data_IF_376144802103
#
_entry.id   IF_376144802103
#
_cell.length_a   1.000
_cell.length_b   1.000
_cell.length_c   1.000
_cell.angle_alpha   90.00
_cell.angle_beta   90.00
_cell.angle_gamma   90.00
#
_symmetry.space_group_name_H-M   'P 1'
#
loop_
_entity.id
_entity.type
_entity.pdbx_description
1 polymer ?
#
# COMPACT_ATOMS: atom_id res chain seq x y z
N UNK A 1 -12.78 46.41 -18.85
CA UNK A 1 -13.39 45.70 -20.55
C UNK A 1 -12.34 46.03 -21.57
N UNK A 2 -12.62 45.15 -22.85
CA UNK A 2 -11.68 45.04 -23.96
C UNK A 2 -11.87 43.39 -23.47
N UNK A 3 -13.09 42.80 -24.09
CA UNK A 3 -14.02 42.62 -25.56
C UNK A 3 -12.47 41.89 -26.67
N UNK A 4 -12.83 40.82 -26.36
CA UNK A 4 -12.43 39.38 -27.12
C UNK A 4 -13.79 39.71 -28.54
N UNK A 5 -12.90 39.58 -29.69
CA UNK A 5 -13.71 39.01 -30.65
C UNK A 5 -12.60 37.78 -31.57
N UNK A 6 -13.19 36.45 -32.38
CA UNK A 6 -12.83 35.52 -32.84
C UNK A 6 -12.31 35.58 -34.05
N UNK A 7 -11.04 34.88 -34.94
CA UNK A 7 -10.86 34.40 -35.92
C UNK A 7 -11.45 33.13 -36.59
N UNK A 8 -12.55 32.88 -37.18
CA UNK A 8 -12.61 31.45 -37.87
C UNK A 8 -11.92 31.51 -39.26
N UNK A 9 -11.00 29.99 -39.50
CA UNK A 9 -11.08 29.42 -40.95
C UNK A 9 -11.46 28.17 -41.36
N UNK A 10 -11.57 28.29 -42.43
CA UNK A 10 -12.60 27.12 -43.42
C UNK A 10 -11.96 25.85 -43.46
N UNK A 11 -12.57 24.21 -43.44
CA UNK A 11 -11.85 23.23 -43.97
C UNK A 11 -12.11 23.42 -45.78
N UNK A 12 -10.69 22.64 -46.59
CA UNK A 12 -11.28 21.40 -47.26
C UNK A 12 -10.31 20.00 -46.82
N UNK A 13 -10.64 19.11 -47.12
CA UNK A 13 -11.71 18.09 -47.67
C UNK A 13 -10.08 17.34 -48.87
N UNK A 14 -10.47 16.22 -48.65
CA UNK A 14 -10.00 14.79 -49.72
C UNK A 14 -8.11 14.62 -49.24
N UNK A 15 -7.99 13.78 -48.41
CA UNK A 15 -7.26 12.14 -49.58
C UNK A 15 -5.87 12.31 -50.15
N UNK A 16 -5.07 11.36 -49.22
CA UNK A 16 -4.08 10.01 -49.84
C UNK A 16 -3.62 9.71 -48.54
N UNK A 17 -3.13 8.75 -48.45
CA UNK A 17 -2.62 7.76 -47.62
C UNK A 17 -1.26 7.03 -47.81
N UNK A 18 0.07 7.33 -47.54
CA UNK A 18 1.57 6.31 -48.05
C UNK A 18 1.93 5.85 -46.78
N UNK A 19 2.01 4.56 -46.81
CA UNK A 19 3.20 4.17 -45.96
C UNK A 19 4.61 4.03 -46.24
N UNK A 20 5.49 4.38 -45.36
CA UNK A 20 7.14 4.09 -46.14
C UNK A 20 7.06 3.24 -45.18
N UNK A 21 8.18 1.83 -45.65
CA UNK A 21 8.73 0.98 -44.99
C UNK A 21 10.04 0.71 -45.55
N UNK A 22 11.09 0.72 -45.04
CA UNK A 22 12.17 0.77 -45.21
C UNK A 22 12.60 -0.53 -44.89
N UNK A 23 13.73 -1.41 -45.96
CA UNK A 23 14.43 -2.61 -46.09
C UNK A 23 15.18 -2.82 -47.53
N UNK A 24 16.68 -3.06 -47.48
CA UNK A 24 17.12 -3.33 -48.33
C UNK A 24 18.27 -4.50 -48.30
N UNK A 25 19.06 -5.32 -49.33
CA UNK A 25 19.90 -6.34 -48.90
C UNK A 25 21.06 -6.78 -49.56
N UNK A 26 22.13 -7.23 -48.77
CA UNK A 26 22.45 -8.41 -49.35
C UNK A 26 23.65 -8.56 -50.91
N UNK A 27 25.27 -8.57 -50.98
CA UNK A 27 25.82 -9.72 -51.19
C UNK A 27 27.03 -9.19 -51.22
N UNK A 28 27.63 -9.81 -50.89
CA UNK A 28 29.58 -10.01 -50.90
C UNK A 28 30.21 -10.33 -52.06
N UNK A 29 31.05 -11.66 -51.79
CA UNK A 29 32.85 -11.24 -51.69
C UNK A 29 33.21 -12.18 -53.23
N UNK A 30 35.18 -12.52 -52.94
CA UNK A 30 35.70 -12.34 -52.33
C UNK A 30 37.03 -12.24 -52.40
N UNK A 31 37.96 -13.01 -51.98
CA UNK A 31 39.60 -12.97 -51.79
C UNK A 31 40.89 -12.36 -52.13
N UNK A 32 41.86 -12.84 -51.52
CA UNK A 32 43.13 -12.55 -50.85
C UNK A 32 44.39 -12.82 -52.22
N UNK A 33 45.79 -12.41 -52.18
CA UNK A 33 46.38 -13.35 -51.11
C UNK A 33 47.75 -12.33 -51.16
N UNK A 34 48.61 -12.34 -49.94
CA UNK A 34 50.44 -13.05 -50.04
C UNK A 34 50.94 -11.54 -50.14
N UNK A 35 52.33 -11.15 -49.55
CA UNK A 35 52.78 -11.34 -47.90
C UNK A 35 54.73 -10.70 -47.96
N UNK A 36 54.67 -10.45 -46.56
CA UNK A 36 56.33 -10.78 -46.27
C UNK A 36 57.26 -9.17 -46.62
N UNK A 37 58.24 -9.29 -45.39
CA UNK A 37 58.99 -8.80 -45.14
C UNK A 37 59.03 -7.19 -44.43
N UNK A 38 59.72 -6.46 -43.34
CA UNK A 38 60.49 -7.17 -42.57
C UNK A 38 61.62 -6.32 -41.78
N UNK A 39 61.26 -7.05 -40.18
CA UNK A 39 62.59 -5.78 -39.09
C UNK A 39 62.33 -4.91 -39.24
N UNK A 40 62.58 -3.75 -37.91
CA UNK A 40 62.78 -4.37 -37.04
C UNK A 40 62.42 -3.37 -35.59
N UNK A 41 62.15 -3.74 -34.03
CA UNK A 41 61.76 -3.05 -32.99
C UNK A 41 62.66 -3.69 -31.92
N UNK A 42 63.43 -2.85 -30.67
CA UNK A 42 63.90 -3.10 -29.41
C UNK A 42 62.69 -2.51 -28.46
N UNK A 43 62.10 -3.61 -27.26
CA UNK A 43 63.23 -4.65 -26.18
C UNK A 43 63.12 -3.30 -25.08
N UNK A 44 62.54 -3.86 -24.11
CA UNK A 44 61.93 -4.77 -23.29
C UNK A 44 62.37 -4.45 -21.68
N UNK A 45 61.12 -5.91 -20.95
CA UNK A 45 61.17 -5.88 -19.82
C UNK A 45 59.55 -5.32 -18.89
N UNK A 46 59.41 -6.20 -18.21
CA UNK A 46 58.91 -7.51 -17.60
C UNK A 46 57.69 -7.72 -17.07
N UNK A 47 56.58 -8.35 -17.72
CA UNK A 47 56.04 -10.02 -17.72
C UNK A 47 56.15 -10.29 -16.37
N UNK A 48 55.14 -11.33 -15.97
CA UNK A 48 54.10 -12.31 -16.15
C UNK A 48 53.18 -12.86 -15.39
N UNK A 49 52.30 -12.95 -14.88
CA UNK A 49 51.38 -13.50 -15.15
C UNK A 49 51.92 -14.92 -15.73
N UNK A 50 51.14 -16.41 -15.40
CA UNK A 50 49.83 -16.66 -14.78
C UNK A 50 49.84 -18.17 -14.74
N UNK A 51 48.77 -19.10 -14.05
CA UNK A 51 47.61 -19.47 -14.91
C UNK A 51 47.09 -20.64 -14.00
N UNK A 52 45.43 -20.90 -14.51
CA UNK A 52 44.62 -21.60 -13.42
C UNK A 52 44.62 -23.34 -14.32
N UNK A 53 43.70 -23.79 -13.48
CA UNK A 53 43.32 -25.36 -14.22
C UNK A 53 41.89 -25.35 -13.25
N UNK A 54 41.21 -26.16 -14.03
CA UNK A 54 39.53 -26.67 -13.95
C UNK A 54 39.48 -28.01 -13.09
N UNK A 55 38.39 -28.66 -12.55
CA UNK A 55 37.39 -29.49 -12.43
C UNK A 55 37.86 -30.89 -11.73
N UNK A 56 36.98 -31.38 -11.14
CA UNK A 56 37.13 -32.71 -10.42
C UNK A 56 36.82 -33.98 -11.35
N UNK A 57 36.83 -35.34 -10.80
CA UNK A 57 35.33 -35.48 -9.98
C UNK A 57 35.93 -36.44 -8.95
N UNK A 58 35.04 -36.90 -8.25
CA UNK A 58 34.85 -38.23 -7.90
C UNK A 58 35.36 -39.07 -5.83
N UNK A 59 33.94 -38.95 -5.69
CA UNK A 59 34.08 -39.38 -4.03
C UNK A 59 34.66 -40.76 -4.46
N UNK A 60 35.59 -41.10 -2.75
CA UNK A 60 35.42 -42.24 -2.20
C UNK A 60 36.23 -42.61 -0.53
N UNK A 61 35.48 -43.41 -0.22
CA UNK A 61 36.49 -44.08 1.22
C UNK A 61 37.44 -44.03 0.98
N UNK A 62 38.54 -43.78 1.82
CA UNK A 62 38.55 -44.90 2.71
C UNK A 62 39.86 -44.73 4.29
N UNK A 63 38.97 -45.24 5.61
CA UNK A 63 40.79 -44.30 6.38
C UNK A 63 41.61 -45.58 6.64
N UNK A 64 42.34 -44.91 6.99
CA UNK A 64 43.92 -45.52 7.71
C UNK A 64 44.48 -44.64 8.64
N UNK A 65 45.38 -45.42 10.06
CA UNK A 65 45.64 -44.95 10.86
C UNK A 65 47.07 -44.27 11.18
N UNK A 66 47.06 -43.18 11.85
CA UNK A 66 49.08 -42.95 12.58
C UNK A 66 49.33 -41.98 12.27
N UNK A 67 50.68 -41.66 13.04
CA UNK A 67 51.24 -40.26 12.87
C UNK A 67 52.35 -40.94 12.43
N UNK A 68 52.98 -40.15 11.22
CA UNK A 68 54.66 -40.49 11.43
C UNK A 68 55.16 -38.80 11.87
N UNK A 69 55.69 -38.58 12.79
CA UNK A 69 56.58 -37.70 13.32
C UNK A 69 57.62 -37.59 12.32
N UNK A 70 58.21 -36.67 11.70
CA UNK A 70 59.18 -36.28 11.04
C UNK A 70 60.14 -35.49 11.71
N UNK A 71 61.53 -34.98 12.07
CA UNK A 71 62.64 -34.56 12.91
C UNK A 71 63.73 -34.55 12.36
N UNK A 72 64.08 -33.63 11.47
CA UNK A 72 65.70 -33.10 11.18
C UNK A 72 65.47 -31.34 11.44
N UNK A 73 66.10 -31.43 12.67
CA UNK A 73 67.53 -31.10 12.46
C UNK A 73 68.26 -30.01 11.86
N UNK A 74 68.65 -28.66 12.49
CA UNK A 74 69.48 -27.64 12.01
C UNK A 74 70.86 -28.08 13.01
N UNK A 75 71.55 -27.62 12.07
CA UNK A 75 73.22 -27.96 12.98
C UNK A 75 74.02 -27.05 13.65
N UNK A 76 75.01 -27.58 14.57
CA UNK A 76 76.11 -27.16 15.46
C UNK A 76 75.19 -25.93 16.74
N UNK A 77 75.90 -25.94 17.80
CA UNK A 77 77.48 -26.56 18.15
C UNK A 77 77.32 -26.73 19.97
N UNK A 78 77.59 -27.54 20.54
CA UNK A 78 78.26 -27.83 21.51
C UNK A 78 78.28 -29.23 22.41
N UNK A 79 79.17 -29.70 22.98
CA UNK A 79 79.55 -30.84 23.57
C UNK A 79 79.19 -30.72 24.82
N UNK A 80 78.24 -31.69 25.30
CA UNK A 80 78.64 -32.93 26.54
C UNK A 80 77.47 -34.02 26.96
N UNK A 81 78.74 -34.88 27.15
CA UNK A 81 78.20 -36.27 27.99
C UNK A 81 77.02 -36.83 27.91
N UNK A 82 76.96 -38.28 26.75
CA UNK A 82 76.11 -38.83 27.47
C UNK A 82 76.67 -39.90 28.08
N UNK A 83 76.07 -40.58 29.19
CA UNK A 83 76.52 -41.89 30.02
C UNK A 83 75.02 -43.06 29.81
N UNK A 84 75.42 -44.08 29.59
CA UNK A 84 74.49 -45.09 29.48
C UNK A 84 74.61 -45.83 30.23
N UNK A 85 73.08 -46.26 31.56
CA UNK A 85 72.80 -47.14 32.27
C UNK A 85 71.83 -48.00 32.13
N UNK A 86 72.16 -49.69 32.34
CA UNK A 86 71.34 -50.23 31.80
C UNK A 86 70.12 -50.76 32.24
N UNK A 87 68.79 -51.56 31.69
CA UNK A 87 67.61 -51.85 31.72
C UNK A 87 67.27 -52.52 32.93
N UNK A 88 66.48 -52.26 33.97
CA UNK A 88 65.59 -52.92 34.83
C UNK A 88 64.10 -52.86 34.90
N UNK A 89 63.58 -54.15 35.11
CA UNK A 89 62.42 -54.85 34.25
C UNK A 89 60.88 -54.58 34.71
N UNK A 90 60.04 -54.41 33.93
CA UNK A 90 59.00 -54.55 33.87
C UNK A 90 58.02 -54.77 35.02
N UNK A 91 56.93 -54.30 35.46
CA UNK A 91 56.29 -54.67 36.57
C UNK A 91 55.44 -54.08 37.45
N UNK A 92 54.41 -53.54 37.16
CA UNK A 92 53.49 -52.79 38.18
C UNK A 92 51.67 -52.70 37.10
N UNK A 93 50.99 -53.29 37.72
CA UNK A 93 49.39 -53.44 37.23
C UNK A 93 48.59 -51.92 36.96
N UNK A 94 47.54 -52.13 36.06
CA UNK A 94 46.59 -51.15 35.60
C UNK A 94 46.47 -50.60 36.93
N UNK A 95 45.46 -49.42 37.34
CA UNK A 95 44.35 -48.86 38.22
C UNK A 95 43.46 -48.29 37.16
N UNK A 96 42.39 -48.51 37.08
CA UNK A 96 41.37 -47.77 36.43
C UNK A 96 41.13 -46.21 36.77
N UNK A 97 40.90 -45.19 35.80
CA UNK A 97 40.34 -43.58 36.37
C UNK A 97 39.62 -43.72 36.35
N UNK A 98 38.51 -42.93 37.10
CA UNK A 98 37.26 -43.06 37.09
C UNK A 98 36.72 -42.01 36.24
N UNK A 99 35.22 -42.09 35.61
CA UNK A 99 34.77 -41.60 34.71
C UNK A 99 34.73 -39.57 34.60
N UNK A 100 35.41 -39.38 33.90
CA UNK A 100 35.23 -37.48 34.29
C UNK A 100 33.37 -37.08 34.59
N UNK A 101 33.08 -36.24 34.98
CA UNK A 101 31.72 -36.12 35.51
C UNK A 101 31.42 -35.46 34.28
N UNK A 102 30.94 -35.54 33.23
CA UNK A 102 30.37 -34.40 32.36
C UNK A 102 29.69 -33.41 32.69
N UNK A 103 30.71 -32.24 32.76
CA UNK A 103 30.25 -30.48 33.32
C UNK A 103 28.75 -30.43 32.49
N UNK A 104 28.17 -29.72 33.51
CA UNK A 104 27.03 -28.83 33.63
C UNK A 104 27.42 -27.30 32.90
N UNK A 105 28.24 -27.22 32.08
CA UNK A 105 28.48 -25.98 31.18
C UNK A 105 27.96 -25.55 30.02
N UNK A 106 27.34 -26.54 29.51
CA UNK A 106 26.20 -26.39 28.08
C UNK A 106 25.13 -26.00 29.33
N UNK A 107 24.32 -26.34 29.78
CA UNK A 107 23.00 -25.75 30.58
C UNK A 107 23.39 -24.48 31.54
N UNK A 108 24.69 -24.11 31.65
CA UNK A 108 24.70 -22.53 31.72
C UNK A 108 24.83 -21.52 31.01
N UNK A 109 25.46 -22.07 29.90
CA UNK A 109 25.91 -21.32 28.51
C UNK A 109 24.29 -21.40 27.67
N UNK A 110 23.63 -22.28 27.71
CA UNK A 110 22.26 -22.46 27.32
C UNK A 110 21.16 -21.25 27.75
N UNK A 111 21.55 -21.04 29.44
CA UNK A 111 20.60 -20.21 30.16
C UNK A 111 21.37 -19.09 30.38
N UNK A 112 22.57 -18.87 29.70
CA UNK A 112 23.19 -17.27 29.89
C UNK A 112 22.74 -16.95 28.90
N UNK A 113 22.62 -17.58 27.35
CA UNK A 113 22.40 -17.16 26.17
C UNK A 113 20.81 -16.64 26.05
N UNK A 114 20.17 -17.42 26.79
CA UNK A 114 18.65 -17.03 27.17
C UNK A 114 18.04 -15.85 27.87
N UNK A 115 19.12 -15.62 28.91
CA UNK A 115 19.33 -14.20 29.57
C UNK A 115 19.76 -13.11 28.93
N UNK A 116 20.21 -13.63 27.98
CA UNK A 116 21.49 -12.72 27.07
C UNK A 116 19.84 -12.48 25.86
N UNK A 117 19.52 -13.27 25.32
CA UNK A 117 18.22 -12.77 24.39
C UNK A 117 17.07 -12.17 24.81
N UNK A 118 17.16 -12.29 26.20
CA UNK A 118 15.80 -12.18 26.49
C UNK A 118 16.66 -10.16 27.16
N UNK A 119 17.49 -10.18 27.63
CA UNK A 119 17.81 -8.64 27.45
C UNK A 119 17.42 -7.81 26.45
N UNK A 120 18.51 -8.65 25.46
CA UNK A 120 18.66 -7.65 24.04
C UNK A 120 16.90 -7.47 23.65
N UNK A 121 16.22 -8.83 23.97
CA UNK A 121 14.54 -8.37 23.92
C UNK A 121 13.85 -7.11 24.74
N UNK A 122 14.64 -6.36 25.88
CA UNK A 122 14.86 -5.49 26.77
C UNK A 122 15.16 -4.11 25.73
N UNK A 123 16.18 -3.88 25.31
CA UNK A 123 16.61 -2.81 24.66
C UNK A 123 15.71 -2.09 23.71
N UNK A 124 14.58 -1.28 24.76
CA UNK A 124 13.30 -0.83 24.36
C UNK A 124 14.17 1.06 23.39
N UNK A 125 13.67 0.62 22.03
CA UNK A 125 13.58 1.67 21.48
C UNK A 125 12.58 2.21 21.42
N UNK A 126 12.54 3.93 20.91
CA UNK A 126 11.80 4.74 20.62
C UNK A 126 10.60 4.32 19.40
N UNK A 127 9.31 3.99 19.71
CA UNK A 127 8.21 3.36 18.66
C UNK A 127 7.33 4.29 18.67
N UNK A 128 6.26 4.47 17.79
CA UNK A 128 5.03 5.50 17.51
C UNK A 128 4.00 4.45 17.12
N UNK A 129 2.96 4.48 17.55
CA UNK A 129 1.94 3.92 17.55
C UNK A 129 0.94 4.30 16.90
N UNK A 130 0.66 4.14 15.24
CA UNK A 130 -0.51 5.04 14.63
C UNK A 130 -1.64 4.02 13.92
N UNK A 131 -2.40 4.58 13.12
CA UNK A 131 -3.22 3.35 12.54
C UNK A 131 -3.19 2.59 11.30
N UNK A 132 -3.37 1.53 10.66
CA UNK A 132 -3.55 0.85 9.76
C UNK A 132 -3.88 2.04 8.27
N UNK A 133 -5.30 2.13 8.38
CA UNK A 133 -6.44 2.79 7.83
C UNK A 133 -6.94 3.97 8.17
N UNK A 134 -7.56 5.10 8.35
CA UNK A 134 -8.45 5.76 8.63
C UNK A 134 -9.21 6.13 7.78
N UNK A 135 -10.33 6.14 8.01
CA UNK A 135 -11.53 6.72 6.61
C UNK A 135 -11.77 8.21 7.87
N UNK A 136 -12.19 8.95 6.71
CA UNK A 136 -12.38 10.30 7.00
C UNK A 136 -13.24 11.45 5.71
N UNK A 137 -14.83 11.81 6.61
CA UNK A 137 -15.21 12.83 5.64
C UNK A 137 -14.66 13.82 5.18
N UNK A 138 -14.79 13.98 3.71
CA UNK A 138 -14.84 14.96 3.08
C UNK A 138 -15.21 16.42 3.61
N UNK A 139 -14.29 17.04 3.33
CA UNK A 139 -14.68 19.13 4.56
C UNK A 139 -14.49 18.91 5.89
N UNK A 140 -14.16 17.62 6.86
CA UNK A 140 -14.10 17.29 7.89
C UNK A 140 -12.64 17.73 8.59
N UNK A 141 -12.71 18.26 9.52
CA UNK A 141 -11.46 18.70 10.82
C UNK A 141 -10.92 17.30 11.14
N UNK A 142 -9.72 16.70 10.94
CA UNK A 142 -9.27 15.30 11.17
C UNK A 142 -8.10 15.36 11.81
N UNK A 143 -8.09 14.14 12.50
CA UNK A 143 -6.23 13.90 13.58
C UNK A 143 -5.65 12.75 13.04
N UNK A 144 -4.54 13.33 12.16
CA UNK A 144 -4.49 11.25 11.60
C UNK A 144 -3.11 11.12 13.12
N UNK A 145 -3.27 9.67 13.70
CA UNK A 145 -2.48 9.41 14.57
C UNK A 145 -1.24 9.24 14.98
N UNK A 146 -0.01 10.04 15.65
CA UNK A 146 1.34 9.31 15.72
C UNK A 146 1.33 10.05 17.23
N UNK A 147 1.62 8.66 17.87
CA UNK A 147 1.52 8.64 19.53
C UNK A 147 2.36 7.79 20.10
N UNK A 148 3.71 8.35 20.97
CA UNK A 148 4.78 7.13 21.37
C UNK A 148 3.68 6.56 22.66
N UNK A 149 3.98 5.22 22.96
CA UNK A 149 3.41 4.34 23.82
C UNK A 149 3.58 4.50 25.18
N UNK A 150 2.49 4.71 26.19
CA UNK A 150 2.42 4.87 27.44
C UNK A 150 2.97 6.88 27.75
N UNK A 151 2.29 7.55 26.48
CA UNK A 151 2.73 8.66 26.64
C UNK A 151 3.46 9.96 27.62
N UNK A 152 4.82 9.27 27.74
CA UNK A 152 6.41 9.81 27.96
C UNK A 152 6.31 11.68 28.33
N UNK A 153 6.06 12.31 29.08
CA UNK A 153 6.94 13.22 29.34
C UNK A 153 7.96 13.65 28.62
N UNK A 154 8.19 14.31 27.07
CA UNK A 154 9.04 14.84 26.82
C UNK A 154 9.79 16.72 26.70
N UNK A 155 11.23 16.30 26.55
CA UNK A 155 11.49 18.26 26.52
C UNK A 155 11.37 18.26 25.22
N UNK A 156 10.26 19.60 24.14
CA UNK A 156 10.19 19.68 22.99
C UNK A 156 11.60 20.22 22.48
N UNK A 157 12.29 21.08 23.43
CA UNK A 157 13.65 21.44 22.23
C UNK A 157 14.68 20.46 22.02
N UNK A 158 14.36 18.83 22.09
CA UNK A 158 15.32 18.29 21.56
C UNK A 158 14.71 17.40 20.53
N UNK A 159 13.11 17.14 20.51
CA UNK A 159 12.26 17.15 19.61
C UNK A 159 12.16 17.20 17.89
N UNK A 160 11.88 16.04 17.29
CA UNK A 160 11.85 16.66 15.77
C UNK A 160 10.75 16.00 15.14
N UNK A 161 9.98 16.45 14.40
CA UNK A 161 8.40 16.33 13.58
C UNK A 161 8.55 16.26 12.34
N UNK A 162 8.45 15.36 11.63
CA UNK A 162 8.45 15.63 10.44
C UNK A 162 7.02 14.98 9.72
N UNK A 163 6.02 15.53 9.13
CA UNK A 163 5.27 14.87 8.28
C UNK A 163 4.99 14.37 6.58
N UNK A 164 4.87 13.58 6.73
CA UNK A 164 5.27 13.45 4.83
C UNK A 164 4.25 13.00 4.29
N UNK A 165 3.59 13.21 3.23
CA UNK A 165 1.85 12.42 2.47
C UNK A 165 2.72 12.01 1.05
N UNK A 166 2.30 10.85 0.77
CA UNK A 166 2.28 10.66 -0.69
C UNK A 166 0.86 10.09 -1.32
N UNK A 167 1.02 10.57 -2.45
CA UNK A 167 -0.43 9.70 -3.26
C UNK A 167 0.01 8.72 -3.53
N UNK A 168 -1.12 7.14 -3.31
CA UNK A 168 -1.57 6.37 -3.04
C UNK A 168 -0.74 5.47 -4.40
N UNK A 169 -0.84 6.44 -5.41
CA UNK A 169 -0.46 5.88 -6.98
C UNK A 169 1.09 6.56 -7.70
N UNK A 170 1.57 7.60 -6.64
CA UNK A 170 3.09 8.28 -7.62
C UNK A 170 4.22 7.53 -6.45
N UNK A 171 5.22 7.92 -6.72
CA UNK A 171 6.58 7.60 -5.62
C UNK A 171 6.87 9.24 -4.97
N UNK A 172 6.43 10.17 -5.73
CA UNK A 172 6.69 11.55 -4.78
C UNK A 172 6.31 11.79 -3.51
N UNK A 173 7.00 11.40 -2.79
CA UNK A 173 6.39 11.94 -1.09
C UNK A 173 7.21 13.34 -0.79
N UNK A 174 6.06 14.22 -0.32
CA UNK A 174 5.95 15.27 0.10
C UNK A 174 6.12 16.09 1.51
N UNK A 175 7.23 16.82 1.78
CA UNK A 175 6.51 17.37 3.39
C UNK A 175 5.69 18.10 3.43
N UNK A 176 4.91 17.78 4.56
CA UNK A 176 3.30 18.71 4.84
C UNK A 176 3.54 19.43 5.77
N UNK A 177 4.24 18.84 6.93
CA UNK A 177 4.39 19.59 8.17
C UNK A 177 5.66 19.35 8.83
N UNK A 178 6.28 20.22 9.47
CA UNK A 178 7.53 20.22 10.10
C UNK A 178 7.98 20.62 11.30
N UNK A 179 8.40 20.38 12.40
CA UNK A 179 8.88 21.21 13.86
C UNK A 179 10.14 20.80 14.17
N UNK A 180 10.64 21.71 14.38
CA UNK A 180 12.08 21.03 14.96
C UNK A 180 12.49 22.14 16.21
N UNK A 181 12.39 22.01 17.45
CA UNK A 181 12.50 22.89 18.46
C UNK A 181 11.88 24.17 18.41
N UNK A 182 12.42 25.61 17.95
CA UNK A 182 11.63 26.72 17.39
C UNK A 182 11.27 26.88 15.95
N UNK A 183 11.74 26.25 14.97
CA UNK A 183 11.61 26.03 13.88
C UNK A 183 10.35 24.90 13.45
N UNK A 184 9.03 26.06 12.43
CA UNK A 184 7.51 25.40 12.15
C UNK A 184 7.35 25.30 10.95
N UNK A 185 6.93 24.86 9.93
CA UNK A 185 6.59 24.96 8.26
C UNK A 185 5.68 23.92 8.25
N UNK A 186 4.64 24.21 7.44
CA UNK A 186 3.01 23.74 7.26
C UNK A 186 2.72 23.81 5.86
N UNK A 187 3.49 23.01 4.96
CA UNK A 187 2.89 22.58 3.41
C UNK A 187 1.88 22.58 3.10
N UNK A 188 1.05 22.28 3.79
CA UNK A 188 -0.82 22.12 3.65
C UNK A 188 -1.19 23.07 4.85
N UNK A 189 -1.96 23.71 3.75
CA UNK A 189 -2.26 25.25 4.94
C UNK A 189 -2.93 24.40 6.36
N UNK A 190 -2.96 25.31 7.18
CA UNK A 190 -3.58 24.99 8.50
C UNK A 190 -3.20 23.27 8.88
N UNK A 191 -1.95 22.78 8.68
CA UNK A 191 -1.87 21.48 9.05
C UNK A 191 -1.03 21.86 10.27
N UNK A 192 -0.94 21.30 11.61
CA UNK A 192 -0.19 21.53 13.01
C UNK A 192 -0.56 20.34 14.11
N UNK A 193 0.88 20.23 14.79
CA UNK A 193 0.93 19.23 15.32
C UNK A 193 0.65 20.15 16.77
N UNK A 194 -0.33 19.63 17.91
CA UNK A 194 -0.38 20.49 19.58
C UNK A 194 1.16 20.12 19.72
N UNK A 195 1.85 21.24 20.31
CA UNK A 195 3.00 21.43 21.09
C UNK A 195 2.74 20.23 22.46
N UNK A 196 1.72 21.26 23.12
CA UNK A 196 1.60 20.58 24.25
C UNK A 196 0.80 19.14 24.53
N UNK A 197 0.69 18.86 23.18
CA UNK A 197 0.22 17.59 23.31
C UNK A 197 1.59 16.39 22.93
N UNK A 198 2.63 16.91 22.04
CA UNK A 198 3.74 16.50 21.91
C UNK A 198 4.67 16.49 23.33
N UNK A 199 4.54 17.63 23.97
CA UNK A 199 5.22 16.96 25.85
C UNK A 199 4.72 16.14 26.17
N UNK A 200 3.51 15.30 25.88
CA UNK A 200 3.07 14.04 26.17
C UNK A 200 3.60 13.19 25.58
N UNK A 201 4.47 13.27 23.93
CA UNK A 201 3.83 11.63 23.51
C UNK A 201 2.99 12.19 22.39
N UNK A 202 2.47 12.98 22.12
CA UNK A 202 1.70 12.86 21.30
C UNK A 202 1.59 13.82 19.93
N UNK A 203 2.45 13.07 19.07
CA UNK A 203 2.83 14.18 17.17
C UNK A 203 1.87 14.00 16.51
N UNK A 204 0.11 13.58 17.01
CA UNK A 204 -0.83 13.25 15.64
C UNK A 204 -0.69 14.62 15.05
N UNK A 205 -1.26 14.67 13.54
CA UNK A 205 -1.26 15.61 12.61
C UNK A 205 -3.03 15.94 12.91
N UNK A 206 -3.21 16.93 13.24
CA UNK A 206 -4.26 17.67 12.44
C UNK A 206 -4.28 18.22 11.58
N UNK A 207 -5.15 18.09 10.28
CA UNK A 207 -6.06 18.31 9.29
C UNK A 207 -6.78 19.20 9.18
N UNK A 208 -7.18 20.76 8.68
CA UNK A 208 -8.68 20.86 8.78
C UNK A 208 -9.10 21.28 7.69
N UNK A 209 -10.70 20.74 7.13
CA UNK A 209 -11.04 20.94 5.66
C UNK A 209 -10.20 20.02 5.12
N UNK A 210 -10.46 18.42 5.26
CA UNK A 210 -9.99 17.52 4.57
C UNK A 210 -10.68 17.90 2.27
N UNK A 211 -10.04 17.41 1.98
CA UNK A 211 -10.06 17.62 0.54
C UNK A 211 -9.83 16.02 -0.31
N UNK A 212 -10.32 15.70 -1.51
CA UNK A 212 -10.24 14.73 -1.80
C UNK A 212 -8.83 14.65 -2.74
N UNK A 213 -8.00 15.49 -2.68
CA UNK A 213 -6.42 15.48 -2.80
C UNK A 213 -5.89 14.93 -1.99
N UNK A 214 -6.15 14.88 -0.53
CA UNK A 214 -5.52 14.74 1.02
C UNK A 214 -5.57 13.15 1.16
N UNK A 215 -6.44 12.47 0.36
CA UNK A 215 -6.18 10.78 -0.03
C UNK A 215 -5.11 10.38 -0.20
N UNK A 216 -4.35 9.62 0.48
CA UNK A 216 -3.11 9.24 0.12
C UNK A 216 -2.20 8.35 1.75
N UNK A 217 -1.04 7.86 1.37
CA UNK A 217 -0.30 7.65 2.64
C UNK A 217 0.20 9.16 3.08
N UNK A 218 0.27 8.52 4.72
CA UNK A 218 0.82 9.84 5.10
C UNK A 218 2.17 9.22 6.69
N UNK A 219 3.62 9.74 6.29
CA UNK A 219 3.92 9.03 7.04
C UNK A 219 4.92 10.23 8.44
N UNK A 220 4.47 9.23 9.57
CA UNK A 220 4.94 10.25 10.38
C UNK A 220 6.65 9.85 10.88
N UNK A 221 7.38 10.74 10.96
CA UNK A 221 9.00 10.44 11.03
C UNK A 221 8.83 11.26 12.75
N UNK A 222 9.23 11.06 13.79
CA UNK A 222 9.52 11.77 14.98
C UNK A 222 10.93 11.08 15.62
N UNK A 223 11.70 12.21 16.18
CA UNK A 223 13.21 11.95 16.76
C UNK A 223 12.93 12.70 18.05
N UNK A 224 13.67 12.13 18.58
CA UNK A 224 14.08 12.58 19.95
C UNK A 224 15.35 12.52 20.62
N UNK A 225 16.29 13.03 20.35
CA UNK A 225 17.66 12.92 19.83
C UNK A 225 18.21 12.37 21.14
N UNK A 226 19.12 10.79 20.60
CA UNK A 226 19.55 10.47 19.36
C UNK A 226 18.62 9.37 18.37
N UNK A 227 17.16 8.83 19.11
CA UNK A 227 16.68 7.84 18.80
C UNK A 227 15.30 9.00 17.46
N UNK A 228 15.07 7.59 17.35
CA UNK A 228 13.88 8.26 15.71
C UNK A 228 12.72 7.11 15.68
N UNK A 229 11.44 7.20 15.57
CA UNK A 229 10.70 6.60 14.52
C UNK A 229 9.98 6.92 13.92
N UNK A 230 9.12 5.84 13.16
CA UNK A 230 8.54 5.83 12.07
C UNK A 230 7.24 5.34 11.96
N UNK A 231 6.25 5.58 11.48
CA UNK A 231 4.63 5.24 11.75
C UNK A 231 3.88 5.44 10.42
N UNK A 232 3.17 4.86 9.54
CA UNK A 232 2.67 4.87 8.61
C UNK A 232 1.00 4.94 8.62
N UNK A 233 0.19 5.81 8.29
CA UNK A 233 -1.49 5.38 8.23
C UNK A 233 -1.80 6.07 6.86
N UNK A 234 -2.54 4.75 5.95
CA UNK A 234 -3.71 5.59 5.38
C UNK A 234 -4.65 6.45 4.95
N UNK A 235 -5.09 7.24 4.92
CA UNK A 235 -6.31 8.12 4.84
C UNK A 235 -7.06 8.14 3.74
N UNK A 236 -7.99 7.45 4.02
CA UNK A 236 -9.47 7.29 3.20
C UNK A 236 -10.91 8.12 3.18
N UNK A 237 -10.65 8.98 2.40
CA UNK A 237 -11.17 10.64 2.06
C UNK A 237 -12.52 9.80 1.31
N UNK A 238 -14.04 9.99 2.14
CA UNK A 238 -15.14 9.81 1.51
C UNK A 238 -16.01 10.94 1.68
N UNK A 239 -17.57 10.87 0.74
CA UNK A 239 -18.49 11.31 0.78
C UNK A 239 -19.43 10.61 0.35
N UNK A 240 -20.84 11.34 1.76
CA UNK A 240 -22.12 10.78 2.00
C UNK A 240 -22.96 10.88 1.14
N UNK A 241 -23.94 10.39 0.74
CA UNK A 241 -24.21 10.15 -0.74
C UNK A 241 -25.98 10.88 -0.38
N UNK A 242 -26.40 11.96 -0.75
CA UNK A 242 -27.90 12.42 -0.75
C UNK A 242 -28.30 11.75 -1.84
N UNK A 243 -29.75 11.51 -1.12
CA UNK A 243 -30.35 10.82 -1.84
C UNK A 243 -31.90 11.38 -2.04
N UNK A 244 -32.59 11.45 -3.00
CA UNK A 244 -33.83 12.23 -3.29
C UNK A 244 -34.83 10.93 -4.09
N UNK A 245 -35.79 11.15 -3.79
CA UNK A 245 -36.74 10.21 -4.55
C UNK A 245 -37.83 10.86 -4.96
N UNK A 246 -38.53 11.19 -6.13
CA UNK A 246 -39.93 10.87 -6.61
C UNK A 246 -40.16 10.50 -8.27
N UNK A 247 -41.40 10.72 -8.40
CA UNK A 247 -42.17 10.45 -9.24
C UNK A 247 -42.14 11.13 -10.45
N UNK A 248 -41.71 10.80 -11.74
CA UNK A 248 -41.88 11.76 -12.95
C UNK A 248 -43.79 10.70 -13.66
N UNK A 249 -44.15 11.56 -14.04
CA UNK A 249 -45.92 11.32 -14.71
C UNK A 249 -45.17 11.24 -15.78
N UNK A 250 -46.40 10.21 -16.28
CA UNK A 250 -46.63 10.38 -18.11
C UNK A 250 -46.89 11.60 -19.08
N UNK A 251 -45.44 12.20 -19.60
CA UNK A 251 -46.42 12.51 -20.61
C UNK A 251 -47.14 12.46 -21.88
N UNK A 252 -48.91 12.53 -21.31
CA UNK A 252 -49.56 12.34 -22.00
C UNK A 252 -49.48 12.43 -24.20
N UNK A 253 -48.81 13.52 -24.11
CA UNK A 253 -48.24 14.06 -25.64
C UNK A 253 -47.04 13.17 -26.30
N UNK A 254 -46.22 12.01 -25.77
CA UNK A 254 -45.47 11.62 -26.10
C UNK A 254 -45.24 9.87 -26.01
N UNK A 255 -46.58 9.59 -25.17
CA UNK A 255 -46.68 8.26 -24.81
C UNK A 255 -45.87 7.45 -23.81
N UNK A 256 -45.23 8.35 -23.40
CA UNK A 256 -43.57 7.91 -21.70
C UNK A 256 -44.50 7.18 -20.56
N UNK A 257 -43.80 5.83 -20.48
CA UNK A 257 -44.54 5.54 -19.23
C UNK A 257 -44.09 6.51 -17.53
N UNK A 258 -44.57 6.45 -16.44
CA UNK A 258 -44.46 6.81 -15.63
C UNK A 258 -43.21 6.16 -14.82
N UNK A 259 -42.35 7.06 -14.06
CA UNK A 259 -41.03 6.35 -13.70
C UNK A 259 -41.00 7.01 -12.00
N UNK A 260 -40.78 5.80 -11.21
CA UNK A 260 -39.74 6.77 -10.06
C UNK A 260 -38.78 6.82 -10.29
N UNK A 261 -38.05 8.02 -9.78
CA UNK A 261 -36.87 8.36 -10.03
C UNK A 261 -35.83 8.72 -8.86
N UNK A 262 -34.92 8.08 -8.35
CA UNK A 262 -33.94 8.08 -7.53
C UNK A 262 -32.75 8.99 -7.79
N UNK A 263 -32.55 10.00 -7.45
CA UNK A 263 -31.28 10.82 -7.80
C UNK A 263 -30.59 10.53 -6.35
N UNK A 264 -28.95 10.00 -6.91
CA UNK A 264 -28.55 10.26 -5.68
C UNK A 264 -27.11 10.90 -5.61
N UNK A 265 -26.75 11.63 -5.12
CA UNK A 265 -25.60 13.05 -5.42
C UNK A 265 -24.70 13.26 -3.87
N UNK A 266 -23.24 13.66 -4.63
CA UNK A 266 -22.45 14.18 -3.54
C UNK A 266 -21.82 12.73 -2.96
N UNK A 267 -21.84 11.97 -3.41
CA UNK A 267 -20.89 10.55 -2.44
C UNK A 267 -19.29 10.53 -3.49
N UNK A 268 -18.77 9.87 -2.45
CA UNK A 268 -17.31 9.13 -2.80
C UNK A 268 -16.78 8.21 -2.44
N UNK A 269 -16.19 7.27 -2.82
CA UNK A 269 -15.69 7.06 -4.21
C UNK A 269 -16.73 6.35 -5.09
N UNK A 270 -16.79 6.40 -6.53
CA UNK A 270 -17.75 5.88 -7.19
C UNK A 270 -18.31 4.77 -7.14
N UNK A 271 -17.87 4.04 -6.62
CA UNK A 271 -18.51 2.56 -6.37
C UNK A 271 -19.61 2.94 -5.14
N UNK A 272 -21.25 2.45 -5.81
CA UNK A 272 -22.32 2.45 -5.48
C UNK A 272 -23.21 1.85 -5.77
N UNK A 273 -23.54 0.78 -4.87
CA UNK A 273 -24.92 -0.15 -5.01
C UNK A 273 -26.23 0.39 -4.83
N UNK A 274 -27.19 0.25 -5.81
CA UNK A 274 -28.76 0.96 -5.57
C UNK A 274 -29.73 -0.30 -6.20
N UNK A 275 -30.72 -0.55 -5.40
CA UNK A 275 -31.52 -1.60 -5.29
C UNK A 275 -32.62 -1.37 -5.20
N UNK A 276 -34.00 -1.74 -5.90
CA UNK A 276 -35.32 -1.22 -5.74
C UNK A 276 -35.80 -1.97 -5.05
N UNK A 277 -36.51 -1.90 -4.20
CA UNK A 277 -37.99 -3.13 -3.24
C UNK A 277 -39.63 -2.37 -3.27
N UNK A 278 -40.36 -2.90 -3.33
CA UNK A 278 -41.64 -2.92 -3.47
C UNK A 278 -42.16 -3.32 -1.73
N UNK A 279 -43.86 -2.73 -1.50
CA UNK A 279 -44.39 -3.18 -0.28
C UNK A 279 -45.98 -2.85 -1.12
N UNK A 280 -46.69 -3.68 -0.67
CA UNK A 280 -48.09 -2.93 -0.64
C UNK A 280 -48.77 -2.93 0.53
N UNK A 281 -49.90 -2.46 0.69
CA UNK A 281 -50.70 -2.09 1.62
C UNK A 281 -51.16 -3.47 1.97
N UNK A 282 -51.62 -4.22 1.64
CA UNK A 282 -52.16 -5.53 1.80
C UNK A 282 -50.68 -6.40 2.63
N UNK A 283 -49.59 -6.40 1.89
CA UNK A 283 -48.26 -7.46 2.62
C UNK A 283 -46.97 -6.32 2.84
N UNK A 284 -46.87 -5.73 3.53
CA UNK A 284 -46.04 -5.02 3.48
C UNK A 284 -43.99 -5.86 4.05
N UNK A 285 -44.04 -7.04 3.38
CA UNK A 285 -42.75 -7.34 3.34
C UNK A 285 -42.51 -6.49 1.82
N UNK A 286 -41.13 -6.17 2.07
CA UNK A 286 -40.25 -5.73 1.05
C UNK A 286 -39.87 -6.57 0.15
N UNK A 287 -40.18 -6.93 -1.15
CA UNK A 287 -40.21 -7.42 -2.14
C UNK A 287 -38.80 -7.01 -3.27
N UNK A 288 -37.98 -7.67 -3.56
CA UNK A 288 -36.57 -6.80 -4.39
C UNK A 288 -37.27 -6.80 -6.04
N UNK A 289 -37.35 -5.66 -6.38
CA UNK A 289 -37.29 -5.40 -8.16
C UNK A 289 -36.44 -5.75 -8.59
N UNK A 290 -36.09 -6.33 -9.50
CA UNK A 290 -35.64 -6.97 -10.77
C UNK A 290 -35.53 -6.73 -12.34
N UNK A 291 -36.70 -6.01 -12.43
CA UNK A 291 -37.41 -5.38 -14.16
C UNK A 291 -37.85 -4.19 -13.81
N UNK A 292 -37.79 -3.50 -14.79
CA UNK A 292 -37.98 -1.93 -15.00
C UNK A 292 -36.82 -0.79 -14.23
N UNK A 293 -36.01 -1.76 -14.20
CA UNK A 293 -35.06 -0.86 -13.63
C UNK A 293 -33.66 -0.60 -14.42
N UNK A 294 -33.58 1.26 -14.54
CA UNK A 294 -32.58 1.79 -15.40
C UNK A 294 -31.49 2.65 -14.52
N UNK A 295 -29.81 2.37 -14.43
CA UNK A 295 -29.75 2.58 -14.01
C UNK A 295 -28.77 3.47 -14.94
N UNK A 296 -28.16 5.03 -14.53
CA UNK A 296 -27.51 5.78 -15.36
C UNK A 296 -25.91 5.43 -14.40
N UNK A 297 -25.08 5.95 -15.92
CA UNK A 297 -23.29 5.30 -15.19
C UNK A 297 -23.33 6.63 -13.97
N UNK A 298 -22.47 6.31 -12.82
CA UNK A 298 -21.85 7.63 -11.92
C UNK A 298 -21.24 8.32 -12.81
N UNK A 299 -21.55 9.34 -12.64
CA UNK A 299 -21.16 11.08 -13.53
C UNK A 299 -20.04 11.88 -12.49
N UNK A 300 -18.91 12.08 -12.93
CA UNK A 300 -18.12 13.24 -11.73
C UNK A 300 -18.61 14.54 -11.82
N UNK A 301 -18.74 15.09 -10.86
CA UNK A 301 -18.98 16.64 -10.58
C UNK A 301 -17.81 17.57 -10.63
N UNK A 302 -18.21 18.77 -10.41
CA UNK A 302 -17.16 19.45 -10.30
C UNK A 302 -16.46 19.76 -9.48
N UNK A 303 -16.85 19.14 -7.93
CA UNK A 303 -16.17 19.30 -6.77
C UNK A 303 -15.53 18.40 -6.24
N UNK A 304 -15.47 17.07 -7.29
CA UNK A 304 -14.63 15.48 -7.63
C UNK A 304 -15.68 14.97 -7.02
N UNK A 305 -16.27 14.72 -6.25
CA UNK A 305 -17.46 13.81 -6.12
C UNK A 305 -18.27 12.77 -7.10
N UNK A 306 -19.10 12.63 -6.84
CA UNK A 306 -20.14 11.72 -7.94
C UNK A 306 -21.76 12.35 -7.91
N UNK A 307 -22.58 11.89 -8.81
CA UNK A 307 -23.32 12.12 -8.86
C UNK A 307 -24.47 10.56 -9.82
N UNK A 308 -25.01 9.87 -9.37
CA UNK A 308 -25.96 9.27 -10.42
C UNK A 308 -27.74 8.58 -10.19
N UNK A 309 -28.15 8.40 -11.56
CA UNK A 309 -30.01 8.17 -11.64
C UNK A 309 -30.21 6.93 -11.88
N UNK A 310 -30.84 6.76 -10.50
CA UNK A 310 -31.63 5.09 -11.15
C UNK A 310 -33.15 5.51 -10.88
N UNK A 311 -33.64 4.89 -12.01
CA UNK A 311 -35.46 4.80 -12.63
C UNK A 311 -35.96 3.70 -13.13
N UNK A 312 -36.59 3.69 -12.08
CA UNK A 312 -37.62 2.21 -12.44
C UNK A 312 -39.15 2.87 -13.29
N UNK A 313 -39.16 2.15 -14.60
CA UNK A 313 -40.57 2.09 -15.04
C UNK A 313 -41.35 1.69 -13.97
N UNK A 314 -42.82 2.37 -14.16
CA UNK A 314 -43.86 1.51 -13.68
C UNK A 314 -44.73 0.51 -14.61
N UNK A 315 -45.60 -0.26 -14.37
CA UNK A 315 -46.62 -0.74 -15.11
C UNK A 315 -47.39 0.15 -15.23
N UNK A 316 -48.42 -0.37 -16.02
CA UNK A 316 -49.92 0.40 -16.13
C UNK A 316 -50.85 0.42 -14.84
N UNK A 317 -51.47 1.72 -15.21
CA UNK A 317 -52.33 2.34 -14.20
C UNK A 317 -53.52 1.40 -13.08
N UNK A 318 -53.09 0.30 -12.99
CA UNK A 318 -54.15 -0.98 -11.84
C UNK A 318 -53.05 -1.84 -11.46
N UNK A 319 -51.87 -1.57 -11.22
CA UNK A 319 -50.89 -3.02 -10.74
C UNK A 319 -50.15 -2.45 -9.28
N UNK A 320 -49.48 -1.14 -9.99
CA UNK A 320 -48.95 -0.48 -9.01
C UNK A 320 -49.50 0.36 -7.68
N UNK A 321 -50.53 0.81 -8.00
CA UNK A 321 -51.20 2.35 -7.79
C UNK A 321 -51.78 1.73 -6.27
N UNK A 322 -51.15 2.28 -5.49
CA UNK A 322 -51.27 2.18 -3.55
C UNK A 322 -49.73 1.56 -3.46
N UNK A 323 -49.23 0.94 -4.45
CA UNK A 323 -47.84 0.06 -3.44
C UNK A 323 -46.81 1.31 -3.29
N UNK A 324 -46.06 0.65 -2.68
CA UNK A 324 -44.49 1.86 -1.94
C UNK A 324 -43.71 1.30 -2.61
N UNK A 325 -42.87 2.16 -3.33
CA UNK A 325 -41.39 1.78 -3.83
C UNK A 325 -40.24 2.50 -3.36
N UNK A 326 -39.04 1.46 -2.65
CA UNK A 326 -37.85 1.88 -2.07
C UNK A 326 -37.21 1.88 -2.75
N UNK A 327 -36.24 2.83 -2.88
CA UNK A 327 -34.72 3.17 -3.05
C UNK A 327 -34.02 2.83 -1.74
N UNK A 328 -33.02 1.65 -2.26
CA UNK A 328 -31.88 1.14 -0.99
C UNK A 328 -30.56 1.66 -1.79
N UNK A 329 -30.11 2.20 -1.01
CA UNK A 329 -28.67 3.14 -1.57
C UNK A 329 -27.43 2.28 -0.66
N UNK A 330 -27.01 1.57 -1.06
CA UNK A 330 -25.39 1.39 -0.24
C UNK A 330 -24.24 1.76 -1.06
N UNK A 331 -23.64 2.58 0.28
CA UNK A 331 -22.01 2.82 -0.40
C UNK A 331 -21.12 3.60 1.07
N UNK A 332 -19.78 2.86 0.60
CA UNK A 332 -18.75 2.32 2.03
C UNK A 332 -18.31 3.87 2.68
N UNK A 333 -19.24 5.16 2.63
CA UNK A 333 -19.69 5.82 3.66
C UNK A 333 -20.73 6.01 4.76
N UNK A 334 -21.74 5.14 4.20
CA UNK A 334 -22.19 4.82 5.41
C UNK A 334 -22.34 3.50 6.04
N UNK A 335 -22.64 3.16 7.49
CA UNK A 335 -22.49 2.21 7.81
C UNK A 335 -23.70 1.07 7.56
N UNK A 336 -25.02 1.79 7.58
CA UNK A 336 -26.51 0.78 6.92
C UNK A 336 -26.62 1.85 5.41
N UNK A 337 -27.61 0.90 4.90
CA UNK A 337 -28.05 1.14 3.33
C UNK A 337 -29.04 2.26 3.88
N UNK A 338 -28.90 3.43 2.96
CA UNK A 338 -29.85 4.67 2.24
C UNK A 338 -30.96 4.12 2.37
N UNK A 339 -32.50 3.95 2.80
CA UNK A 339 -33.36 3.56 2.45
C UNK A 339 -34.54 4.57 2.06
N UNK A 340 -34.94 5.20 0.96
CA UNK A 340 -36.07 6.11 0.96
C UNK A 340 -37.41 5.73 0.39
N UNK A 341 -38.68 5.79 0.34
CA UNK A 341 -39.68 5.30 -0.05
C UNK A 341 -40.53 6.39 -0.29
N UNK A 342 -41.00 6.14 -1.91
CA UNK A 342 -42.54 6.92 -2.12
C UNK A 342 -43.83 6.02 -2.00
N UNK A 343 -44.77 5.98 -1.73
CA UNK A 343 -46.00 5.45 -1.70
C UNK A 343 -46.68 6.06 -3.38
N UNK A 344 -47.37 5.85 -4.92
CA UNK A 344 -48.02 6.01 -5.36
C UNK A 344 -49.54 6.49 -5.07
N UNK A 345 -49.69 7.29 -5.61
CA UNK A 345 -51.61 7.44 -4.96
C UNK A 345 -52.73 6.88 -5.95
N UNK A 346 -53.54 6.26 -5.04
CA UNK A 346 -54.24 5.02 -5.46
C UNK A 346 -55.51 6.18 -5.97
N UNK A 347 -56.07 5.41 -7.22
CA UNK A 347 -56.83 6.14 -8.16
C UNK A 347 -58.43 5.77 -7.41
N UNK A 348 -58.84 7.03 -6.32
CA UNK A 348 -60.44 7.10 -5.88
C UNK A 348 -60.86 7.12 -6.83
N UNK A 349 -61.93 6.15 -6.94
CA UNK A 349 -63.06 6.13 -8.29
C UNK A 349 -63.86 7.29 -7.87
N UNK A 350 -64.00 7.96 -8.65
CA UNK A 350 -64.63 9.03 -9.38
C UNK A 350 -66.36 8.79 -9.01
N UNK A 351 -66.75 8.92 -8.25
CA UNK A 351 -68.33 8.95 -7.79
C UNK A 351 -69.14 9.65 -8.98
N UNK A 352 -69.55 8.89 -10.11
CA UNK A 352 -70.14 9.23 -11.00
C UNK A 352 -71.86 9.50 -10.06
N UNK A 353 -71.56 10.44 -9.67
CA UNK A 353 -73.24 11.21 -9.53
C UNK A 353 -74.09 11.02 -10.85
N UNK A 354 -74.59 9.97 -11.03
CA UNK A 354 -75.88 10.15 -12.15
C UNK A 354 -77.04 10.38 -11.44
N UNK A 355 -77.06 11.47 -11.21
CA UNK A 355 -78.42 12.13 -10.62
C UNK A 355 -79.46 12.20 -11.98
N UNK A 356 -80.08 11.64 -11.67
CA UNK A 356 -81.74 11.15 -12.07
C UNK A 356 -82.87 12.28 -11.94
N UNK A 357 -82.77 13.48 -12.40
CA UNK A 357 -83.91 14.02 -12.21
C UNK A 357 -85.69 13.30 -12.51
N UNK A 358 -86.49 13.61 -11.53
CA UNK A 358 -87.46 13.10 -12.07
C UNK A 358 -88.58 13.53 -13.28
#
# INVERSE_FOLDING_TARGET
MGVWHPILFLKPKDSQVLLCVAHHALRGPPLLPYSAGGSACPAAHDKMTSQSCQRGPGSAHMNYKGPCRTAFCSHTSSLRGCNLEPPNRCGGQSKPVPPGTVGSSWVTGLLRMLLLLWYMSMAGGLEVKTTETQTVFLHDNVTVPCKIPGSPHLDITIVGILWFWKKERNESEASIYQFYGSYREATRPGANVSLSGLEWGDASLHLPKIELSDAGEYRCKLVVTPQQAEGTTRLDVVASPAVKLFVKPATERNGEEEHVICKVDGFYPAAIDIKWEESTLNDPHFRAITEGIITGPAVRNDDGTFSVTSSLALKPALEDHGNTFTCVVSHRSLLDSKRLSVTLPGKSAACHLTGTLK
#
